data_IF_084511195723
#
_entry.id   IF_084511195723
#
_cell.length_a   1.000
_cell.length_b   1.000
_cell.length_c   1.000
_cell.angle_alpha   90.00
_cell.angle_beta   90.00
_cell.angle_gamma   90.00
#
_symmetry.space_group_name_H-M   'P 1'
#
loop_
_entity.id
_entity.type
_entity.pdbx_description
1 polymer ?
#
# COMPACT_ATOMS: atom_id res chain seq x y z
N UNK A 1 18.99 1.58 31.12
CA UNK A 1 18.26 1.89 30.19
C UNK A 1 17.23 1.21 29.09
N UNK A 2 17.88 0.33 29.05
CA UNK A 2 16.70 -0.43 27.88
C UNK A 2 15.63 -1.32 28.93
N UNK A 3 15.80 -1.16 29.74
CA UNK A 3 14.60 -1.60 30.86
C UNK A 3 13.49 -0.68 31.01
N UNK A 4 13.82 0.47 31.35
CA UNK A 4 13.12 1.48 31.47
C UNK A 4 12.43 1.90 29.96
N UNK A 5 12.81 1.58 29.25
CA UNK A 5 12.58 1.68 27.96
C UNK A 5 11.38 0.96 27.08
N UNK A 6 11.80 -0.46 27.61
CA UNK A 6 10.77 -1.73 27.44
C UNK A 6 9.46 -0.94 28.62
N UNK A 7 9.78 -0.88 29.37
CA UNK A 7 8.42 -0.36 30.40
C UNK A 7 7.54 0.32 30.24
N UNK A 8 8.55 1.11 29.25
CA UNK A 8 8.08 3.20 28.69
C UNK A 8 6.68 1.93 27.42
N UNK A 9 7.68 1.54 26.51
CA UNK A 9 6.60 0.58 25.60
C UNK A 9 5.52 0.21 25.97
N UNK A 10 5.68 -1.04 27.02
CA UNK A 10 4.40 -1.83 27.72
C UNK A 10 3.50 -0.80 28.20
N UNK A 11 3.91 0.04 28.77
CA UNK A 11 2.79 0.92 29.11
C UNK A 11 2.17 1.89 28.20
N UNK A 12 2.57 1.86 26.89
CA UNK A 12 1.82 2.61 26.30
C UNK A 12 0.82 1.54 25.32
N UNK A 13 1.34 0.44 25.03
CA UNK A 13 0.49 -0.77 24.69
C UNK A 13 -0.69 -0.98 25.45
N UNK A 14 -0.56 -0.96 26.56
CA UNK A 14 -2.11 -0.96 27.48
C UNK A 14 -2.60 0.35 27.69
N UNK A 15 -1.86 1.34 27.84
CA UNK A 15 -2.42 2.72 27.58
C UNK A 15 -3.51 2.96 26.40
N UNK A 16 -2.76 2.96 25.56
CA UNK A 16 -2.88 3.60 24.06
C UNK A 16 -3.18 2.66 22.99
N UNK A 17 -3.99 1.64 23.63
CA UNK A 17 -3.88 0.81 22.16
C UNK A 17 -3.02 0.58 20.89
N UNK A 18 -1.59 0.72 21.37
CA UNK A 18 -1.07 0.14 19.96
C UNK A 18 -1.08 -1.22 19.37
N UNK A 19 -1.23 -1.51 17.88
CA UNK A 19 -0.79 -2.59 17.35
C UNK A 19 0.43 -2.45 16.02
N UNK A 20 1.04 -3.42 15.39
CA UNK A 20 1.66 -3.58 14.53
C UNK A 20 0.49 -4.31 13.11
N UNK A 21 0.27 -3.09 12.19
CA UNK A 21 0.00 -3.66 11.20
C UNK A 21 0.39 -4.90 10.49
N UNK A 22 1.56 -5.38 10.40
CA UNK A 22 1.99 -5.73 9.22
C UNK A 22 3.24 -6.35 10.01
N UNK A 23 3.71 -7.41 9.93
CA UNK A 23 5.18 -8.45 9.41
C UNK A 23 5.42 -9.12 8.35
N UNK A 24 5.76 -8.49 7.47
CA UNK A 24 5.94 -8.93 6.15
C UNK A 24 6.87 -9.45 5.34
N UNK A 25 7.81 -10.43 5.32
CA UNK A 25 8.62 -11.16 4.67
C UNK A 25 8.74 -11.21 3.31
N UNK A 26 9.46 -10.33 3.12
CA UNK A 26 10.40 -10.12 1.76
C UNK A 26 11.04 -11.42 1.08
N UNK A 27 10.82 -12.00 0.15
CA UNK A 27 11.58 -13.30 -0.16
C UNK A 27 12.32 -13.10 -1.99
N UNK A 28 13.21 -12.97 -2.36
CA UNK A 28 14.17 -12.66 -3.19
C UNK A 28 13.60 -14.33 -4.02
N UNK A 29 13.19 -14.17 -5.51
CA UNK A 29 13.26 -15.36 -6.34
C UNK A 29 14.29 -15.30 -7.29
N UNK A 30 15.13 -14.70 -7.49
CA UNK A 30 15.96 -14.63 -8.30
C UNK A 30 16.94 -15.77 -8.75
N UNK A 31 16.91 -16.78 -7.87
CA UNK A 31 17.53 -18.20 -7.82
C UNK A 31 16.51 -19.21 -8.40
N UNK A 32 14.87 -18.90 -8.32
CA UNK A 32 14.20 -19.55 -8.73
C UNK A 32 14.36 -19.72 -10.25
N UNK A 33 14.55 -18.88 -10.54
CA UNK A 33 14.59 -18.79 -12.21
C UNK A 33 15.06 -20.00 -13.01
N UNK A 34 14.36 -20.12 -13.71
CA UNK A 34 14.86 -21.29 -14.53
C UNK A 34 13.93 -20.89 -16.22
N UNK A 35 14.31 -22.09 -17.67
CA UNK A 35 13.68 -21.48 -18.55
C UNK A 35 12.21 -22.52 -18.53
N UNK A 36 12.20 -23.51 -17.93
CA UNK A 36 11.06 -23.98 -17.66
C UNK A 36 9.93 -23.36 -16.99
N UNK A 37 8.66 -22.95 -16.97
CA UNK A 37 7.72 -22.35 -15.93
C UNK A 37 7.31 -23.30 -15.07
N UNK A 38 7.00 -24.37 -15.28
CA UNK A 38 6.58 -25.32 -14.14
C UNK A 38 7.97 -26.12 -12.97
N UNK A 39 9.25 -25.72 -13.61
CA UNK A 39 10.46 -25.74 -12.71
C UNK A 39 10.69 -24.83 -11.76
N UNK A 40 10.13 -23.04 -12.46
CA UNK A 40 10.14 -22.03 -12.03
C UNK A 40 9.30 -22.56 -10.87
N UNK A 41 7.87 -22.78 -10.87
CA UNK A 41 6.70 -22.92 -10.17
C UNK A 41 7.03 -24.00 -8.76
N UNK A 42 7.72 -24.38 -8.89
CA UNK A 42 7.91 -25.82 -7.80
C UNK A 42 9.33 -24.98 -7.54
N UNK A 43 10.40 -24.28 -8.16
CA UNK A 43 11.47 -23.46 -7.21
C UNK A 43 10.91 -22.54 -6.08
N UNK A 44 9.49 -21.62 -6.99
CA UNK A 44 9.43 -20.57 -5.91
C UNK A 44 8.15 -21.15 -4.45
N UNK A 45 7.57 -22.24 -4.86
CA UNK A 45 7.15 -22.99 -3.90
C UNK A 45 7.63 -23.59 -3.16
N UNK A 46 8.86 -24.28 -3.20
CA UNK A 46 10.02 -24.83 -2.08
C UNK A 46 10.43 -23.83 -1.24
N UNK A 47 10.98 -22.42 -2.08
CA UNK A 47 11.67 -21.20 -1.41
C UNK A 47 10.93 -20.83 -0.40
N UNK A 48 9.29 -20.79 -0.63
CA UNK A 48 8.70 -19.62 0.38
C UNK A 48 8.47 -20.32 1.64
N UNK A 49 8.03 -21.76 1.31
CA UNK A 49 7.34 -22.70 2.21
C UNK A 49 8.17 -22.96 3.06
N UNK A 50 9.77 -23.40 2.30
CA UNK A 50 11.30 -23.26 3.67
C UNK A 50 11.02 -21.74 4.09
N UNK A 51 11.45 -20.76 3.58
CA UNK A 51 11.84 -19.84 4.38
C UNK A 51 10.71 -19.36 5.33
N UNK A 52 9.74 -19.00 4.80
CA UNK A 52 8.50 -18.28 5.73
C UNK A 52 7.52 -19.27 6.84
N UNK A 53 7.68 -21.09 6.79
CA UNK A 53 7.44 -22.16 7.99
C UNK A 53 6.97 -21.71 9.34
N UNK A 54 7.84 -20.26 9.65
CA UNK A 54 7.78 -20.56 10.86
C UNK A 54 7.27 -18.91 10.86
N UNK A 55 6.61 -18.32 10.30
CA UNK A 55 6.39 -16.82 10.10
C UNK A 55 5.53 -16.51 10.74
N UNK A 56 4.34 -17.52 10.86
CA UNK A 56 2.69 -16.85 11.43
C UNK A 56 2.89 -16.97 13.03
N UNK A 57 4.11 -18.45 12.97
CA UNK A 57 4.01 -18.96 14.32
C UNK A 57 4.80 -17.70 15.38
N UNK A 58 5.94 -17.56 14.72
CA UNK A 58 6.58 -16.22 15.65
C UNK A 58 5.96 -15.30 16.09
N UNK A 59 4.96 -14.63 14.76
CA UNK A 59 3.90 -13.56 15.19
C UNK A 59 3.28 -13.58 15.92
N UNK A 60 2.45 -15.12 16.42
CA UNK A 60 1.47 -15.32 17.19
C UNK A 60 2.02 -15.35 18.73
N UNK A 61 3.57 -15.99 19.19
CA UNK A 61 4.30 -16.09 19.80
C UNK A 61 5.13 -14.66 20.23
N UNK A 62 5.37 -13.66 18.95
CA UNK A 62 5.36 -12.61 20.17
C UNK A 62 4.53 -11.82 20.78
N UNK A 63 3.37 -12.13 19.86
CA UNK A 63 1.91 -11.26 20.08
C UNK A 63 1.59 -11.76 21.81
N UNK A 64 1.55 -13.24 22.22
CA UNK A 64 1.45 -13.42 23.18
C UNK A 64 2.19 -12.81 24.47
N UNK A 65 3.80 -12.93 23.83
CA UNK A 65 4.55 -12.80 24.63
C UNK A 65 4.91 -10.71 25.27
N UNK A 66 4.61 -9.76 24.42
CA UNK A 66 4.61 -8.96 24.69
C UNK A 66 2.99 -8.53 24.68
N UNK A 67 2.28 -8.70 24.57
CA UNK A 67 0.82 -8.23 24.64
C UNK A 67 0.35 -7.09 23.50
N UNK A 68 1.14 -6.99 22.14
CA UNK A 68 1.17 -5.84 21.26
C UNK A 68 0.80 -6.70 20.29
N UNK A 69 -0.77 -6.39 19.80
CA UNK A 69 -1.02 -7.13 18.45
C UNK A 69 -0.56 -7.09 17.28
N UNK A 70 -0.67 -8.15 16.30
CA UNK A 70 -0.26 -7.89 15.12
C UNK A 70 -1.18 -8.28 14.09
N UNK A 71 -1.78 -7.69 13.62
CA UNK A 71 -2.91 -7.71 12.39
C UNK A 71 -2.65 -8.60 11.69
N UNK A 72 -1.52 -8.77 10.70
CA UNK A 72 -0.97 -9.41 9.76
C UNK A 72 0.09 -9.77 9.48
N UNK A 73 0.43 -11.51 9.35
CA UNK A 73 1.62 -12.14 8.55
C UNK A 73 1.40 -11.90 7.33
N UNK A 74 2.80 -11.25 6.83
CA UNK A 74 2.31 -11.46 5.03
C UNK A 74 3.81 -11.60 4.19
N UNK A 75 3.83 -11.76 2.97
CA UNK A 75 5.15 -12.28 2.41
C UNK A 75 4.93 -11.32 0.67
N UNK A 76 6.23 -10.56 0.86
CA UNK A 76 6.30 -10.05 0.06
C UNK A 76 7.76 -10.48 -1.56
N UNK A 77 7.51 -10.88 -2.66
CA UNK A 77 8.48 -11.75 -3.24
C UNK A 77 8.78 -10.74 -5.03
N UNK A 78 9.77 -11.36 -5.10
CA UNK A 78 10.56 -10.16 -6.42
C UNK A 78 9.24 -9.95 -7.24
N UNK A 79 9.64 -8.81 -8.04
CA UNK A 79 8.39 -8.67 -9.22
C UNK A 79 7.98 -10.31 -10.36
N UNK A 80 7.51 -10.62 -10.57
CA UNK A 80 6.94 -11.94 -11.11
C UNK A 80 7.57 -11.83 -12.64
N UNK A 81 6.77 -10.78 -13.15
CA UNK A 81 7.43 -10.30 -14.28
C UNK A 81 9.30 -10.66 -14.65
N UNK A 82 10.09 -10.27 -13.83
CA UNK A 82 11.08 -10.42 -13.67
C UNK A 82 11.66 -11.71 -13.89
N UNK A 83 10.91 -12.42 -12.57
CA UNK A 83 10.77 -14.23 -12.43
C UNK A 83 10.93 -15.18 -13.68
N UNK A 84 9.77 -14.65 -14.37
CA UNK A 84 9.17 -15.52 -15.45
C UNK A 84 10.16 -15.03 -16.89
N UNK A 85 10.94 -14.33 -17.10
CA UNK A 85 11.11 -13.51 -18.08
C UNK A 85 11.70 -14.50 -19.05
N UNK A 86 12.87 -15.20 -18.47
CA UNK A 86 13.42 -16.70 -18.85
C UNK A 86 12.83 -17.13 -19.74
N UNK A 87 11.80 -17.65 -19.01
CA UNK A 87 10.53 -18.55 -19.84
C UNK A 87 10.00 -17.75 -21.34
N UNK A 88 9.73 -16.36 -21.34
CA UNK A 88 9.19 -16.11 -22.12
C UNK A 88 7.57 -16.30 -22.57
N UNK A 89 7.22 -16.14 -21.13
CA UNK A 89 5.76 -16.28 -20.73
C UNK A 89 4.33 -15.88 -21.49
N UNK A 90 3.46 -16.81 -21.23
CA UNK A 90 2.28 -16.50 -22.03
C UNK A 90 1.93 -16.12 -21.03
N UNK A 91 0.42 -15.40 -20.98
CA UNK A 91 -0.77 -14.98 -19.51
C UNK A 91 -1.09 -16.14 -18.74
N UNK A 92 -1.26 -17.39 -19.86
CA UNK A 92 -1.34 -18.95 -18.87
C UNK A 92 -0.38 -19.29 -18.08
N UNK A 93 0.93 -18.69 -18.82
CA UNK A 93 2.69 -19.11 -17.59
C UNK A 93 1.65 -18.03 -16.11
N UNK A 94 1.75 -17.10 -16.69
CA UNK A 94 1.61 -16.13 -15.47
C UNK A 94 0.71 -16.60 -14.62
N UNK A 95 -0.30 -17.07 -14.89
CA UNK A 95 -1.84 -17.70 -14.00
C UNK A 95 -1.12 -18.82 -13.00
N UNK A 96 0.08 -19.51 -14.04
CA UNK A 96 0.31 -20.84 -12.78
C UNK A 96 1.42 -20.54 -11.83
N UNK A 97 2.32 -19.20 -11.83
CA UNK A 97 2.65 -18.73 -10.87
C UNK A 97 1.80 -17.75 -10.02
N UNK A 98 0.89 -17.20 -9.96
CA UNK A 98 -0.01 -16.73 -9.22
C UNK A 98 -0.90 -17.40 -8.52
N UNK A 99 -1.28 -18.68 -9.03
CA UNK A 99 -1.73 -19.83 -8.64
C UNK A 99 -0.63 -20.67 -7.51
N UNK A 100 0.66 -20.66 -7.77
CA UNK A 100 1.53 -21.15 -7.09
C UNK A 100 1.95 -20.56 -5.59
N UNK A 101 2.04 -19.35 -5.92
CA UNK A 101 1.89 -17.94 -4.87
C UNK A 101 1.08 -18.38 -3.99
N UNK A 102 -0.40 -18.59 -4.94
CA UNK A 102 -1.72 -18.54 -3.54
C UNK A 102 -1.37 -20.11 -2.88
N UNK A 103 -0.63 -21.01 -3.44
CA UNK A 103 -0.72 -22.08 -2.70
C UNK A 103 0.01 -21.65 -1.55
N UNK A 104 1.66 -21.39 -1.71
CA UNK A 104 2.96 -21.55 -0.88
C UNK A 104 1.96 -20.22 0.60
N UNK A 105 1.35 -19.38 -0.21
CA UNK A 105 0.77 -18.53 1.31
C UNK A 105 -0.27 -19.37 1.78
N UNK A 106 -1.17 -20.11 1.59
CA UNK A 106 -1.91 -20.53 1.99
C UNK A 106 -1.50 -22.12 3.19
N UNK A 107 -0.34 -22.46 2.30
CA UNK A 107 0.82 -23.49 3.12
C UNK A 107 1.42 -23.18 4.41
N UNK A 108 2.06 -21.64 4.58
CA UNK A 108 2.33 -21.18 4.79
C UNK A 108 1.22 -20.71 6.45
N UNK A 109 0.37 -19.78 5.34
CA UNK A 109 -0.74 -19.68 6.24
C UNK A 109 -0.94 -17.84 6.54
N UNK A 110 -0.22 -17.68 6.11
CA UNK A 110 -0.17 -15.91 5.76
C UNK A 110 -1.46 -15.23 5.05
N UNK A 111 -1.85 -13.87 5.40
CA UNK A 111 -3.14 -13.21 5.62
C UNK A 111 -3.09 -12.45 3.31
N UNK A 112 -1.73 -12.70 2.90
CA UNK A 112 -1.19 -11.90 1.84
C UNK A 112 -0.24 -11.95 0.91
N UNK A 113 0.55 -12.68 -0.03
CA UNK A 113 1.44 -12.46 -0.99
C UNK A 113 1.42 -10.94 -1.67
N UNK A 114 2.15 -10.52 -2.05
CA UNK A 114 2.66 -9.50 -2.95
C UNK A 114 3.61 -9.63 -3.62
N UNK A 115 4.15 -8.89 -4.49
CA UNK A 115 4.90 -9.34 -5.54
C UNK A 115 4.68 -9.86 -7.27
N UNK A 116 3.60 -10.03 -7.33
CA UNK A 116 2.86 -10.68 -8.30
C UNK A 116 3.34 -8.82 -9.53
N UNK A 117 4.10 -9.02 -9.97
CA UNK A 117 3.94 -7.10 -10.22
C UNK A 117 4.84 -6.99 -11.23
N UNK A 118 5.11 -6.18 -12.17
CA UNK A 118 5.86 -5.47 -13.02
C UNK A 118 6.06 -4.41 -12.87
N UNK A 119 7.56 -3.81 -13.11
CA UNK A 119 7.76 -2.41 -13.60
C UNK A 119 8.23 -1.63 -14.96
N UNK A 120 7.75 -1.17 -15.10
CA UNK A 120 7.38 -0.70 -16.93
C UNK A 120 7.39 0.78 -16.96
N UNK A 121 8.09 1.05 -15.95
CA UNK A 121 8.32 3.03 -16.15
C UNK A 121 9.33 3.50 -17.68
N UNK A 122 9.91 2.60 -17.79
CA UNK A 122 10.55 2.74 -19.23
C UNK A 122 10.31 2.03 -20.59
N UNK A 123 9.04 1.37 -20.59
CA UNK A 123 8.82 0.16 -21.34
C UNK A 123 8.72 -0.85 -21.00
N UNK A 124 7.90 -2.61 -21.67
CA UNK A 124 7.81 -3.10 -21.56
C UNK A 124 9.27 -4.03 -21.91
N UNK A 125 9.32 -5.40 -20.85
CA UNK A 125 10.39 -6.21 -21.17
C UNK A 125 9.78 -8.00 -21.12
N UNK A 126 10.19 -8.32 -21.58
CA UNK A 126 9.92 -10.12 -21.88
C UNK A 126 8.66 -10.72 -21.44
N UNK A 127 8.62 -10.34 -19.69
CA UNK A 127 7.77 -10.85 -19.06
C UNK A 127 6.39 -9.55 -18.89
N UNK A 128 6.77 -8.46 -18.84
CA UNK A 128 6.16 -7.36 -18.42
C UNK A 128 4.25 -7.71 -19.14
N UNK A 129 4.44 -7.65 -20.80
CA UNK A 129 2.94 -7.68 -21.20
C UNK A 129 2.42 -9.07 -20.80
N UNK A 130 2.81 -9.89 -20.64
CA UNK A 130 1.98 -11.70 -20.16
C UNK A 130 1.41 -11.40 -18.87
N UNK A 131 2.72 -10.80 -17.93
CA UNK A 131 2.05 -10.27 -16.10
C UNK A 131 0.75 -9.28 -16.33
N UNK A 132 0.69 -8.18 -16.67
CA UNK A 132 -0.12 -7.53 -16.84
C UNK A 132 -1.80 -7.85 -17.34
N UNK A 133 -1.50 -8.32 -18.57
CA UNK A 133 -2.59 -8.94 -19.36
C UNK A 133 -3.35 -9.88 -18.21
N UNK A 134 -2.77 -11.33 -17.46
CA UNK A 134 -2.92 -12.17 -16.89
C UNK A 134 -3.42 -11.73 -15.37
N UNK A 135 -3.51 -10.27 -15.46
CA UNK A 135 -3.74 -10.16 -13.56
C UNK A 135 -5.07 -10.48 -13.96
N UNK A 136 -6.27 -9.93 -14.22
CA UNK A 136 -7.81 -9.99 -14.36
C UNK A 136 -8.08 -11.49 -14.13
N UNK A 137 -7.31 -12.41 -15.07
CA UNK A 137 -7.48 -13.70 -14.70
C UNK A 137 -7.17 -14.15 -13.45
N UNK A 138 -5.78 -14.09 -13.13
CA UNK A 138 -5.11 -14.01 -12.07
C UNK A 138 -5.84 -14.09 -10.70
N UNK A 139 -6.24 -12.96 -10.77
CA UNK A 139 -6.79 -12.17 -9.08
C UNK A 139 -8.11 -12.90 -9.15
N UNK A 140 -8.95 -13.60 -10.22
CA UNK A 140 -10.17 -14.27 -9.87
C UNK A 140 -10.06 -15.54 -9.33
N UNK A 141 -8.49 -16.44 -9.55
CA UNK A 141 -8.53 -17.44 -9.62
C UNK A 141 -7.91 -17.54 -8.49
N UNK A 142 -7.28 -16.42 -7.49
CA UNK A 142 -6.22 -16.64 -6.29
C UNK A 142 -7.18 -16.28 -5.23
N UNK A 143 -6.75 -15.86 -4.41
CA UNK A 143 -7.63 -15.56 -2.92
C UNK A 143 -6.07 -14.57 -2.22
N UNK A 144 -5.62 -14.87 -2.30
CA UNK A 144 -4.19 -14.64 -1.79
C UNK A 144 -2.97 -13.27 -2.10
N UNK A 145 -3.15 -13.54 -3.43
CA UNK A 145 -2.23 -13.28 -4.14
C UNK A 145 -2.88 -11.85 -4.47
N UNK A 146 -1.67 -10.43 -4.06
CA UNK A 146 -1.36 -9.38 -4.71
C UNK A 146 -0.77 -8.72 -5.82
N UNK A 147 -1.27 -7.85 -6.49
CA UNK A 147 -0.44 -7.55 -7.70
C UNK A 147 -0.53 -6.00 -8.01
N UNK A 148 0.96 -5.81 -8.37
CA UNK A 148 1.11 -4.02 -8.29
C UNK A 148 1.89 -4.07 -9.65
N UNK A 149 1.53 -2.86 -10.42
CA UNK A 149 2.59 -2.54 -11.49
C UNK A 149 2.96 -0.78 -11.47
N UNK A 150 4.23 -0.72 -11.59
CA UNK A 150 5.29 0.48 -11.77
C UNK A 150 5.10 0.92 -13.09
N UNK A 151 4.13 1.95 -13.33
CA UNK A 151 4.31 2.73 -14.97
C UNK A 151 4.69 4.18 -14.93
N UNK A 152 5.48 4.33 -13.58
CA UNK A 152 6.49 5.67 -13.75
C UNK A 152 7.36 6.13 -13.06
N UNK A 153 8.13 6.77 -12.87
CA UNK A 153 8.97 7.38 -11.77
C UNK A 153 9.65 7.93 -12.22
N UNK A 154 10.04 9.31 -11.03
CA UNK A 154 10.72 10.36 -11.43
C UNK A 154 12.15 10.62 -12.59
N UNK A 155 12.80 9.16 -12.56
CA UNK A 155 13.86 9.05 -13.42
C UNK A 155 13.42 8.96 -14.65
N UNK A 156 12.03 8.23 -15.08
CA UNK A 156 11.93 7.85 -16.19
C UNK A 156 10.76 8.62 -16.64
N UNK A 157 10.14 9.77 -15.72
CA UNK A 157 8.40 10.54 -16.69
C UNK A 157 7.22 8.96 -16.17
N UNK A 158 6.65 9.23 -17.61
CA UNK A 158 5.41 8.32 -17.43
C UNK A 158 5.52 7.30 -18.38
N UNK A 159 4.79 6.03 -18.48
CA UNK A 159 4.86 5.56 -19.86
C UNK A 159 3.27 5.28 -19.69
N UNK A 160 2.80 6.40 -20.93
CA UNK A 160 1.74 6.21 -20.89
C UNK A 160 0.77 5.25 -21.85
N UNK A 161 1.56 4.32 -22.17
CA UNK A 161 1.00 3.14 -23.04
C UNK A 161 0.62 2.13 -21.82
N UNK A 162 1.68 2.11 -21.00
CA UNK A 162 1.32 1.18 -19.95
C UNK A 162 0.07 1.83 -18.77
N UNK A 163 -0.25 2.80 -18.25
CA UNK A 163 -1.21 3.93 -17.89
C UNK A 163 -2.49 3.24 -18.74
N UNK A 164 -2.35 3.43 -20.33
CA UNK A 164 -3.54 2.62 -20.90
C UNK A 164 -4.26 1.14 -20.72
N UNK A 165 -3.07 0.74 -20.57
CA UNK A 165 -2.95 -1.05 -20.81
C UNK A 165 -3.99 -1.00 -19.25
N UNK A 166 -3.28 -0.14 -18.14
CA UNK A 166 -3.84 -0.28 -17.16
C UNK A 166 -5.24 0.13 -16.75
N UNK A 167 -6.10 0.96 -17.32
CA UNK A 167 -6.92 1.32 -17.36
C UNK A 167 -7.51 0.23 -17.78
N UNK A 168 -7.44 -0.79 -18.79
CA UNK A 168 -8.65 -1.64 -19.51
C UNK A 168 -8.46 -2.90 -18.42
N UNK A 169 -6.92 -3.11 -18.11
CA UNK A 169 -6.77 -4.13 -16.82
C UNK A 169 -7.76 -4.08 -15.78
N UNK A 170 -7.48 -3.03 -14.88
CA UNK A 170 -8.47 -2.50 -13.67
C UNK A 170 -10.05 -3.04 -14.49
N UNK A 171 -10.98 -2.55 -15.18
CA UNK A 171 -12.10 -2.53 -16.19
C UNK A 171 -12.60 -3.54 -16.09
N UNK A 172 -11.14 -4.82 -16.82
CA UNK A 172 -11.67 -6.03 -16.87
C UNK A 172 -11.18 -7.39 -15.78
N UNK A 173 -10.18 -6.43 -14.60
CA UNK A 173 -10.15 -6.99 -13.26
C UNK A 173 -11.34 -7.17 -12.41
N UNK A 174 -11.96 -5.69 -12.77
CA UNK A 174 -13.78 -5.62 -11.69
C UNK A 174 -14.16 -6.46 -12.26
N UNK A 175 -14.51 -6.30 -13.65
CA UNK A 175 -15.28 -7.48 -14.28
C UNK A 175 -15.28 -8.99 -13.90
N UNK A 176 -14.21 -9.58 -14.06
CA UNK A 176 -13.77 -10.89 -13.46
C UNK A 176 -13.82 -11.02 -12.06
N UNK A 177 -13.47 -10.52 -10.98
CA UNK A 177 -13.77 -10.72 -9.80
C UNK A 177 -14.28 -9.49 -9.03
N UNK A 178 -15.04 -9.64 -8.31
CA UNK A 178 -16.03 -8.15 -7.46
C UNK A 178 -14.79 -8.02 -6.29
N UNK A 179 -14.21 -8.86 -6.16
CA UNK A 179 -12.56 -8.49 -5.11
C UNK A 179 -11.10 -8.15 -5.97
N UNK A 180 -11.21 -8.81 -7.32
CA UNK A 180 -9.88 -8.49 -7.93
C UNK A 180 -9.51 -6.97 -7.83
N UNK A 181 -10.00 -5.62 -7.87
CA UNK A 181 -9.40 -4.54 -7.75
C UNK A 181 -8.94 -4.33 -6.22
N UNK A 182 -9.38 -4.59 -5.41
CA UNK A 182 -8.60 -4.19 -4.21
C UNK A 182 -7.22 -5.10 -3.85
N UNK A 183 -7.06 -6.24 -4.38
CA UNK A 183 -5.81 -6.91 -4.83
C UNK A 183 -4.95 -6.25 -5.85
N UNK A 184 -5.63 -5.21 -6.61
CA UNK A 184 -4.33 -4.53 -7.83
C UNK A 184 -4.12 -3.01 -7.37
N UNK A 185 -3.22 -2.87 -7.86
CA UNK A 185 -2.66 -1.34 -7.65
C UNK A 185 -1.59 -1.00 -8.36
N UNK A 186 -1.68 -0.04 -8.76
CA UNK A 186 -1.18 0.73 -9.73
C UNK A 186 -0.22 1.77 -9.15
N UNK A 187 1.21 2.00 -9.67
CA UNK A 187 2.45 3.02 -9.06
C UNK A 187 2.39 3.44 -9.72
N UNK A 188 3.60 4.92 -9.38
CA UNK A 188 4.48 5.61 -9.79
C UNK A 188 5.16 5.59 -8.48
N UNK A 189 6.67 5.37 -8.79
CA UNK A 189 7.76 5.99 -7.90
C UNK A 189 8.00 4.53 -6.87
N UNK A 190 7.45 3.56 -7.37
CA UNK A 190 7.19 1.98 -6.17
C UNK A 190 8.86 2.08 -5.75
N UNK A 191 8.23 1.72 -4.18
CA UNK A 191 9.57 1.56 -3.36
C UNK A 191 9.70 0.01 -3.32
N UNK A 192 10.83 -0.60 -3.07
CA UNK A 192 11.61 -2.17 -3.31
C UNK A 192 11.22 -2.74 -1.85
N UNK A 193 10.63 -1.93 -0.94
CA UNK A 193 10.85 -2.63 0.66
C UNK A 193 9.34 -2.64 1.23
N UNK A 194 8.48 -1.91 0.40
CA UNK A 194 7.23 -1.52 1.21
C UNK A 194 6.45 -3.33 1.91
N UNK A 195 5.76 -2.55 3.06
CA UNK A 195 5.55 -3.91 4.03
C UNK A 195 3.98 -3.95 3.22
N UNK A 196 3.03 -3.03 2.79
CA UNK A 196 1.76 -2.92 2.64
C UNK A 196 1.14 -3.34 1.65
N UNK A 197 0.09 -3.97 1.29
CA UNK A 197 -1.17 -4.62 0.34
C UNK A 197 -1.67 -3.73 0.17
N UNK A 198 -2.08 -3.78 -1.60
CA UNK A 198 -2.20 -4.90 -2.29
C UNK A 198 -0.67 -4.33 -2.95
N UNK A 199 0.27 -3.77 -2.68
CA UNK A 199 1.43 -3.14 -3.01
C UNK A 199 2.94 -3.56 -3.04
N UNK A 200 3.10 -4.44 -2.09
CA UNK A 200 4.54 -5.00 -1.91
C UNK A 200 4.86 -5.89 -2.39
N UNK A 201 5.95 -5.35 -2.74
CA UNK A 201 6.91 -6.33 -3.75
C UNK A 201 8.31 -6.37 -2.93
N UNK A 202 9.07 -7.62 -3.48
CA UNK A 202 10.66 -7.14 -3.02
C UNK A 202 11.26 -6.96 -3.87
N UNK A 203 12.33 -6.04 -3.58
CA UNK A 203 13.44 -5.04 -4.28
C UNK A 203 14.54 -6.29 -4.96
N UNK A 204 14.88 -6.04 -6.30
CA UNK A 204 16.11 -6.78 -6.67
C UNK A 204 16.92 -6.41 -5.74
N UNK A 205 17.58 -5.22 -5.30
CA UNK A 205 18.01 -4.68 -4.47
C UNK A 205 18.64 -5.33 -2.80
N UNK A 206 17.41 -6.12 -2.37
CA UNK A 206 17.38 -5.98 -0.96
C UNK A 206 17.73 -7.69 -1.20
N UNK A 207 17.59 -7.86 0.36
CA UNK A 207 18.39 -9.51 0.23
C UNK A 207 17.51 -10.31 0.31
N UNK A 208 18.21 -11.58 0.30
CA UNK A 208 18.02 -12.75 0.10
C UNK A 208 16.17 -13.10 0.81
N UNK A 209 16.46 -12.76 1.86
CA UNK A 209 15.15 -12.73 2.52
C UNK A 209 15.12 -11.74 3.91
N UNK A 210 14.48 -10.84 3.99
CA UNK A 210 14.63 -9.64 5.26
C UNK A 210 12.72 -9.75 5.86
N UNK A 211 13.07 -9.01 6.98
CA UNK A 211 11.89 -9.17 8.25
C UNK A 211 11.33 -7.09 8.15
N UNK A 212 10.34 -7.29 6.99
CA UNK A 212 9.85 -5.33 7.03
C UNK A 212 8.23 -5.50 8.05
N UNK A 213 8.38 -4.47 8.76
CA UNK A 213 7.47 -4.06 9.85
C UNK A 213 6.77 -2.59 9.51
N UNK A 214 5.31 -2.96 9.06
CA UNK A 214 4.12 -1.76 9.30
C UNK A 214 3.94 -1.81 10.44
N UNK A 215 3.68 -0.44 11.14
CA UNK A 215 3.28 -0.57 12.29
C UNK A 215 1.45 0.48 12.18
N UNK A 216 0.96 0.57 13.08
CA UNK A 216 -0.20 1.35 13.05
C UNK A 216 0.13 2.11 14.02
N UNK A 217 -1.07 3.08 13.97
CA UNK A 217 -1.17 4.59 15.64
C UNK A 217 -2.43 5.37 15.20
N UNK A 218 -3.11 5.86 13.92
CA UNK A 218 -4.29 6.36 13.66
C UNK A 218 -4.99 6.61 15.03
N UNK A 219 -5.59 5.93 16.12
CA UNK A 219 -6.47 5.72 17.32
C UNK A 219 -4.98 6.34 18.75
N UNK A 220 -3.96 6.22 18.01
CA UNK A 220 -3.02 6.60 19.45
C UNK A 220 -2.59 8.22 19.05
N UNK A 221 -2.29 8.49 17.81
CA UNK A 221 -2.55 9.94 17.70
C UNK A 221 -3.23 10.80 17.63
N UNK A 222 -4.60 10.62 17.86
CA UNK A 222 -5.74 11.20 17.59
C UNK A 222 -6.13 11.17 19.36
N UNK A 223 -5.89 10.37 20.23
CA UNK A 223 -5.44 10.40 21.62
C UNK A 223 -4.87 11.41 22.37
N UNK A 224 -3.59 11.88 21.37
CA UNK A 224 -2.77 12.25 22.24
C UNK A 224 -2.68 13.74 21.46
N UNK A 225 -3.62 14.26 20.30
CA UNK A 225 -4.19 15.75 20.22
C UNK A 225 -5.30 16.09 20.83
N UNK A 226 -6.02 15.02 21.42
CA UNK A 226 -7.37 15.45 22.91
C UNK A 226 -6.82 16.23 23.83
N UNK A 227 -5.24 15.83 24.18
CA UNK A 227 -4.73 16.54 25.38
C UNK A 227 -4.72 17.94 25.43
N UNK A 228 -3.67 18.11 23.89
CA UNK A 228 -3.56 19.66 23.32
C UNK A 228 -4.71 20.12 22.63
N UNK A 229 -6.25 20.31 23.04
CA UNK A 229 -6.91 20.87 22.04
C UNK A 229 -7.07 22.55 22.23
N UNK A 230 -6.85 22.88 21.40
CA UNK A 230 -6.99 24.71 21.75
C UNK A 230 -5.49 25.23 21.07
N UNK A 231 -4.40 24.50 21.34
CA UNK A 231 -3.20 25.03 21.41
C UNK A 231 -2.32 25.14 20.30
N UNK A 232 -0.94 25.60 20.80
CA UNK A 232 -0.59 26.09 18.55
C UNK A 232 -0.68 24.95 18.09
N UNK A 233 0.17 25.50 17.00
CA UNK A 233 0.35 24.53 15.95
C UNK A 233 1.83 23.84 16.22
N UNK A 234 3.09 24.39 16.50
CA UNK A 234 3.83 24.16 17.67
C UNK A 234 4.09 22.63 18.42
N UNK A 235 2.68 22.99 19.03
CA UNK A 235 2.79 21.88 20.21
C UNK A 235 1.58 20.84 19.97
N UNK A 236 1.09 20.86 18.35
CA UNK A 236 0.29 19.89 17.82
C UNK A 236 1.13 19.03 16.80
N UNK A 237 2.47 19.88 16.20
CA UNK A 237 3.70 19.10 15.67
C UNK A 237 4.28 18.28 16.33
N UNK A 238 4.91 18.86 17.77
CA UNK A 238 5.47 18.63 19.07
C UNK A 238 5.01 16.76 19.30
N UNK A 239 3.41 17.08 19.32
CA UNK A 239 2.93 15.93 19.86
C UNK A 239 2.48 14.99 18.96
N UNK A 240 2.54 15.20 17.65
CA UNK A 240 2.55 13.96 16.41
C UNK A 240 3.86 13.22 16.75
N UNK A 241 4.99 14.04 16.40
CA UNK A 241 6.32 13.60 16.20
C UNK A 241 6.70 12.72 17.36
N UNK A 242 6.66 13.15 18.62
CA UNK A 242 6.79 12.40 20.32
C UNK A 242 5.57 11.13 20.09
N UNK A 243 4.68 11.22 19.38
CA UNK A 243 3.87 9.68 19.78
C UNK A 243 4.05 8.89 18.30
N UNK A 244 4.97 9.57 16.81
CA UNK A 244 5.40 8.81 16.24
C UNK A 244 6.41 7.97 16.25
N UNK A 245 7.76 8.85 17.03
CA UNK A 245 8.77 8.46 17.59
C UNK A 245 8.54 6.97 18.41
N UNK A 246 7.26 7.37 19.51
CA UNK A 246 6.91 6.03 20.37
C UNK A 246 6.34 5.05 19.47
N UNK A 247 5.85 4.52 18.56
CA UNK A 247 4.81 3.97 18.03
C UNK A 247 6.25 3.04 16.80
N UNK A 248 7.22 4.24 16.85
CA UNK A 248 8.59 3.70 15.60
C UNK A 248 9.14 2.87 16.55
N UNK A 249 9.32 3.37 17.56
CA UNK A 249 10.34 2.41 18.40
C UNK A 249 9.44 0.52 19.13
N UNK A 250 8.11 0.69 19.25
CA UNK A 250 7.66 -0.68 18.79
C UNK A 250 7.95 -1.24 17.77
N UNK A 251 7.06 -0.72 16.54
CA UNK A 251 7.63 -1.67 15.83
C UNK A 251 9.22 -1.83 15.32
N UNK A 252 10.08 -1.29 15.70
CA UNK A 252 11.88 -1.26 15.55
C UNK A 252 12.01 -3.04 16.66
N UNK A 253 11.28 -3.23 17.90
CA UNK A 253 11.29 -4.09 19.14
C UNK A 253 10.70 -5.35 18.07
N UNK A 254 9.75 -5.18 17.78
CA UNK A 254 8.61 -6.61 17.52
C UNK A 254 9.68 -6.93 16.02
N UNK A 255 10.25 -6.16 15.53
CA UNK A 255 11.01 -6.52 14.09
C UNK A 255 12.14 -7.07 14.11
N UNK A 256 13.03 -6.54 15.35
CA UNK A 256 14.14 -7.12 15.72
C UNK A 256 13.90 -8.89 16.51
N UNK A 257 13.08 -8.66 17.67
CA UNK A 257 12.40 -9.83 17.50
C UNK A 257 12.19 -11.17 16.94
N UNK A 258 11.53 -10.58 16.08
CA UNK A 258 10.58 -11.60 14.55
C UNK A 258 12.52 -11.84 13.64
N UNK A 259 13.13 -11.07 13.91
CA UNK A 259 14.22 -10.99 13.01
C UNK A 259 14.98 -12.18 13.84
N UNK A 260 15.28 -12.38 14.44
CA UNK A 260 16.45 -12.95 15.82
C UNK A 260 15.88 -14.44 16.13
N UNK A 261 14.32 -14.66 15.99
CA UNK A 261 13.96 -15.61 15.82
C UNK A 261 13.57 -16.62 14.78
N UNK A 262 13.36 -15.81 13.76
CA UNK A 262 13.50 -16.65 12.38
C UNK A 262 14.73 -16.61 11.63
N UNK A 263 15.77 -16.16 12.52
CA UNK A 263 17.24 -16.20 11.39
C UNK A 263 17.35 -15.22 10.12
N UNK A 264 16.42 -14.54 10.31
CA UNK A 264 16.51 -13.45 9.14
C UNK A 264 16.49 -11.59 9.40
N UNK A 265 17.86 -11.36 8.64
CA UNK A 265 17.91 -10.10 8.99
C UNK A 265 16.74 -8.91 8.86
N UNK A 266 16.59 -7.97 9.78
CA UNK A 266 15.75 -7.16 9.76
C UNK A 266 15.71 -5.95 8.90
N UNK A 267 14.73 -5.94 8.12
CA UNK A 267 15.15 -4.57 6.68
C UNK A 267 14.70 -2.94 7.21
N UNK A 268 13.31 -2.90 6.73
CA UNK A 268 12.64 -1.44 8.00
C UNK A 268 11.62 -1.72 8.23
N UNK A 269 11.57 -0.20 9.19
CA UNK A 269 10.09 0.11 9.84
C UNK A 269 9.40 0.99 8.66
N UNK A 270 8.59 0.23 8.38
CA UNK A 270 7.45 1.45 7.93
C UNK A 270 6.25 2.58 8.46
N UNK A 271 6.50 3.74 8.83
CA UNK A 271 5.66 4.87 9.83
C UNK A 271 4.84 4.98 9.56
N UNK A 272 4.09 4.07 8.31
CA UNK A 272 2.65 4.62 8.29
C UNK A 272 1.63 4.76 9.02
N UNK A 273 0.82 6.00 9.11
CA UNK A 273 -0.19 5.58 9.62
C UNK A 273 -1.55 5.16 9.10
N UNK A 274 -1.55 4.01 9.11
CA UNK A 274 -2.67 2.98 8.17
C UNK A 274 -4.07 3.01 9.26
N UNK A 275 -5.22 3.72 8.91
CA UNK A 275 -6.70 3.30 9.32
C UNK A 275 -7.23 1.83 9.63
N UNK A 276 -7.81 1.54 10.35
CA UNK A 276 -8.70 0.49 10.04
C UNK A 276 -10.24 0.86 10.23
N UNK A 277 -11.06 -0.51 9.86
CA UNK A 277 -12.95 0.28 10.09
C UNK A 277 -13.17 -0.15 11.17
N UNK A 278 -12.20 0.27 12.59
CA UNK A 278 -12.27 -0.24 13.63
C UNK A 278 -12.95 1.30 14.72
N UNK A 279 -13.50 1.53 15.35
CA UNK A 279 -13.78 2.61 15.85
C UNK A 279 -12.48 3.66 16.63
N UNK A 280 -12.92 4.68 16.33
CA UNK A 280 -11.56 5.37 16.56
C UNK A 280 -10.37 5.46 15.82
N UNK A 281 -10.00 4.72 15.05
CA UNK A 281 -8.93 4.08 14.28
C UNK A 281 -8.84 4.75 12.52
N UNK A 282 -8.77 6.13 13.10
CA UNK A 282 -9.13 6.78 11.76
C UNK A 282 -7.98 8.02 11.46
N UNK A 283 -7.53 8.37 10.25
CA UNK A 283 -7.00 9.85 10.09
C UNK A 283 -7.79 10.89 9.54
N UNK A 284 -8.94 10.69 9.16
CA UNK A 284 -9.81 11.27 9.15
C UNK A 284 -10.33 12.00 10.40
N UNK A 285 -10.59 11.67 11.71
CA UNK A 285 -10.92 11.93 13.07
C UNK A 285 -9.35 12.58 13.15
N UNK A 286 -8.44 12.60 12.87
CA UNK A 286 -7.05 12.65 14.10
C UNK A 286 -7.27 14.65 13.19
N UNK A 287 -7.50 14.89 11.59
CA UNK A 287 -7.77 15.67 10.87
C UNK A 287 -8.62 16.71 11.55
N UNK A 288 -9.75 15.80 11.78
CA UNK A 288 -10.53 17.04 12.75
C UNK A 288 -10.29 17.28 14.15
N UNK A 289 -9.49 16.31 14.68
CA UNK A 289 -8.99 16.70 16.12
C UNK A 289 -8.19 18.00 15.98
N UNK A 290 -7.58 18.02 15.06
CA UNK A 290 -6.68 19.23 14.42
C UNK A 290 -7.51 20.54 14.69
N UNK A 291 -9.01 20.89 14.31
CA UNK A 291 -9.43 21.65 14.70
C UNK A 291 -10.61 21.85 13.35
N UNK A 292 -10.35 20.75 12.33
CA UNK A 292 -11.25 20.58 11.06
C UNK A 292 -12.90 19.95 11.67
N UNK A 293 -14.27 21.16 11.44
CA UNK A 293 -15.38 20.14 11.58
C UNK A 293 -15.80 19.30 10.72
N UNK A 294 -14.73 18.90 9.20
CA UNK A 294 -15.07 17.63 8.82
C UNK A 294 -13.98 17.41 7.99
N UNK A 295 -12.96 16.12 7.54
CA UNK A 295 -12.68 16.19 6.44
C UNK A 295 -13.08 16.33 5.45
N UNK A 296 -12.23 17.07 4.05
CA UNK A 296 -12.27 17.09 3.36
C UNK A 296 -12.55 18.67 3.06
N UNK A 297 -12.72 19.50 4.10
CA UNK A 297 -12.95 21.09 4.19
C UNK A 297 -11.93 21.56 3.46
N UNK A 298 -11.39 23.25 3.74
CA UNK A 298 -10.39 23.69 3.44
C UNK A 298 -9.65 23.73 4.86
N UNK A 299 -8.39 23.62 4.46
CA UNK A 299 -7.63 23.50 5.85
C UNK A 299 -7.40 22.03 5.56
N UNK A 300 -8.00 21.11 5.38
CA UNK A 300 -7.69 19.50 5.25
C UNK A 300 -6.41 19.46 4.79
N UNK A 301 -5.88 19.81 3.84
CA UNK A 301 -4.72 19.55 2.90
C UNK A 301 -3.82 20.22 4.01
N UNK A 302 -3.19 21.23 4.34
CA UNK A 302 -2.72 21.53 5.33
C UNK A 302 -2.77 20.61 6.53
N UNK A 303 -3.73 20.72 7.32
CA UNK A 303 -3.78 19.69 8.52
C UNK A 303 -2.55 18.19 8.11
N UNK A 304 -3.62 17.87 6.76
CA UNK A 304 -2.71 16.22 6.86
C UNK A 304 -1.07 16.64 6.48
N UNK A 305 -0.45 17.57 5.46
CA UNK A 305 0.59 17.80 5.24
C UNK A 305 1.56 18.23 6.63
N UNK A 306 0.99 18.72 7.67
CA UNK A 306 1.41 18.73 8.84
C UNK A 306 1.90 17.58 9.68
N UNK A 307 0.41 16.73 9.72
CA UNK A 307 0.80 15.36 10.34
C UNK A 307 1.71 14.34 9.53
N UNK A 308 1.85 14.25 8.33
CA UNK A 308 2.52 13.59 7.61
C UNK A 308 4.32 13.88 7.86
N UNK A 309 4.70 14.99 7.52
CA UNK A 309 5.84 15.76 8.45
C UNK A 309 6.19 15.30 9.77
N UNK A 310 5.18 15.53 10.55
CA UNK A 310 5.41 15.35 12.01
C UNK A 310 5.66 13.91 12.49
N UNK A 311 4.77 12.80 11.97
CA UNK A 311 5.29 11.86 11.84
C UNK A 311 6.70 11.00 10.98
N UNK A 312 6.65 11.42 9.97
CA UNK A 312 8.31 10.99 9.24
C UNK A 312 9.20 11.68 10.20
N UNK A 313 9.23 13.15 10.81
CA UNK A 313 10.38 13.24 11.88
C UNK A 313 10.65 12.37 13.43
N UNK A 314 9.25 12.32 13.79
CA UNK A 314 9.23 11.66 14.68
C UNK A 314 9.86 9.85 14.48
N UNK A 315 9.29 8.95 13.42
CA UNK A 315 9.85 8.48 12.56
C UNK A 315 11.11 7.66 12.46
N UNK A 316 11.63 8.57 12.02
CA UNK A 316 13.50 9.01 11.60
C UNK A 316 14.19 9.31 13.12
N UNK A 317 13.85 9.82 13.90
CA UNK A 317 14.22 9.46 15.18
C UNK A 317 14.69 8.22 15.77
N UNK A 318 13.67 7.87 15.96
CA UNK A 318 12.95 6.48 16.02
C UNK A 318 14.12 5.31 15.85
N UNK A 319 13.99 4.97 14.97
CA UNK A 319 14.53 4.26 13.72
C UNK A 319 16.02 4.39 13.16
N UNK A 320 16.98 3.20 12.94
CA UNK A 320 18.32 3.44 11.84
C UNK A 320 17.48 2.90 10.51
N UNK A 321 16.85 2.15 10.50
CA UNK A 321 16.58 2.10 9.17
C UNK A 321 14.44 2.21 9.09
N UNK A 322 14.32 3.25 8.35
CA UNK A 322 13.16 3.65 8.09
C UNK A 322 12.81 3.34 6.72
N UNK A 323 11.99 2.98 5.73
CA UNK A 323 11.61 2.53 4.86
C UNK A 323 10.06 2.53 4.17
N UNK A 324 9.83 1.84 3.20
CA UNK A 324 8.63 1.69 2.49
C UNK A 324 7.81 2.91 2.23
N UNK A 325 6.52 3.22 2.47
CA UNK A 325 5.74 4.30 1.98
C UNK A 325 6.15 5.55 2.95
N UNK A 326 5.95 5.22 4.14
CA UNK A 326 6.15 5.84 5.74
C UNK A 326 5.30 7.41 4.83
N UNK A 327 4.19 7.37 5.64
CA UNK A 327 3.23 8.39 5.51
C UNK A 327 1.65 8.57 6.00
N UNK A 328 0.95 9.29 6.16
CA UNK A 328 -0.24 8.94 6.37
C UNK A 328 -0.79 8.35 5.35
N UNK A 329 -2.17 7.89 5.34
CA UNK A 329 -2.68 6.37 4.69
C UNK A 329 -4.30 7.13 4.62
N UNK A 330 -4.79 7.03 3.28
CA UNK A 330 -6.13 7.83 2.99
C UNK A 330 -7.35 7.21 2.21
N UNK A 331 -7.45 5.90 2.53
CA UNK A 331 -7.76 4.36 2.13
C UNK A 331 -9.20 4.77 2.09
N UNK A 332 -10.16 5.17 1.20
CA UNK A 332 -11.70 5.25 2.00
C UNK A 332 -12.40 4.60 2.49
N UNK A 333 -12.46 3.20 1.65
CA UNK A 333 -13.27 2.29 2.35
C UNK A 333 -12.49 1.55 3.66
N UNK A 334 -11.56 1.63 4.79
CA UNK A 334 -11.32 1.57 5.43
C UNK A 334 -11.17 2.55 6.72
N UNK A 335 -11.27 4.00 6.09
CA UNK A 335 -11.17 5.15 6.92
C UNK A 335 -12.88 5.32 7.43
N UNK A 336 -13.37 4.80 8.41
CA UNK A 336 -14.87 5.28 9.06
C UNK A 336 -14.86 6.94 8.94
N UNK A 337 -14.40 7.51 9.16
CA UNK A 337 -14.23 9.50 8.98
C UNK A 337 -13.96 9.28 7.33
N UNK A 338 -13.46 9.14 7.03
CA UNK A 338 -13.36 9.02 5.60
C UNK A 338 -15.18 8.78 4.48
N UNK A 339 -15.56 7.78 4.96
CA UNK A 339 -16.56 7.04 4.54
C UNK A 339 -17.61 8.31 4.82
N UNK A 340 -17.73 8.33 5.99
CA UNK A 340 -18.92 9.36 6.75
C UNK A 340 -18.61 10.80 5.52
N UNK A 341 -17.24 11.32 5.76
CA UNK A 341 -17.18 12.69 5.11
C UNK A 341 -17.71 12.66 3.15
N UNK A 342 -17.53 11.18 2.50
CA UNK A 342 -17.98 11.28 1.61
C UNK A 342 -19.54 10.83 1.61
N UNK A 343 -20.09 10.30 1.96
CA UNK A 343 -21.72 10.38 2.11
C UNK A 343 -22.08 11.70 2.41
N UNK A 344 -21.66 12.22 3.54
CA UNK A 344 -21.79 13.87 3.52
C UNK A 344 -21.92 14.43 2.27
N UNK A 345 -21.09 14.48 1.32
CA UNK A 345 -20.38 14.83 0.21
C UNK A 345 -19.51 16.10 0.18
N UNK A 346 -18.56 15.94 1.68
CA UNK A 346 -17.86 16.84 2.27
C UNK A 346 -16.76 16.54 1.60
N UNK A 347 -16.39 15.44 1.43
CA UNK A 347 -15.00 14.77 0.91
C UNK A 347 -15.33 14.33 -0.66
N UNK A 348 -14.59 14.84 -1.81
CA UNK A 348 -14.70 14.36 -3.36
C UNK A 348 -13.62 14.17 -4.10
N UNK A 349 -13.57 13.48 -4.71
CA UNK A 349 -12.37 12.76 -5.46
C UNK A 349 -11.25 13.92 -5.69
N UNK A 350 -11.88 14.95 -6.36
CA UNK A 350 -10.67 15.48 -6.56
C UNK A 350 -9.90 16.24 -4.83
N UNK A 351 -10.83 16.72 -4.06
CA UNK A 351 -10.09 16.50 -2.90
C UNK A 351 -9.14 15.86 -2.60
N UNK A 352 -9.14 14.51 -2.54
CA UNK A 352 -8.50 13.16 -2.47
C UNK A 352 -7.04 13.53 -3.25
N UNK A 353 -7.39 13.51 -4.22
CA UNK A 353 -6.59 14.16 -5.38
C UNK A 353 -5.39 15.05 -4.55
N UNK A 354 -6.22 16.35 -4.41
CA UNK A 354 -5.72 17.33 -4.06
C UNK A 354 -4.21 17.16 -2.42
N UNK A 355 -4.82 16.00 -1.64
CA UNK A 355 -4.68 15.49 -0.48
C UNK A 355 -3.42 14.60 -0.98
N UNK A 356 -3.84 13.67 -2.16
CA UNK A 356 -2.45 12.68 -2.24
C UNK A 356 -1.41 13.72 -2.59
N UNK A 357 -1.61 14.67 -3.00
CA UNK A 357 -0.30 15.63 -3.34
C UNK A 357 0.76 16.10 -1.98
N UNK A 358 0.29 15.42 -0.63
CA UNK A 358 1.27 16.12 0.42
C UNK A 358 1.27 14.47 1.16
N UNK A 359 0.60 13.52 0.59
CA UNK A 359 0.01 11.99 1.27
C UNK A 359 0.73 11.00 0.36
N UNK A 360 1.71 9.75 1.17
CA UNK A 360 2.11 9.08 0.45
C UNK A 360 1.69 7.66 -0.12
N UNK A 361 0.18 7.78 -0.38
CA UNK A 361 -0.13 6.31 -0.40
C UNK A 361 -0.54 6.76 -1.91
N UNK A 362 -1.38 7.77 -2.50
CA UNK A 362 -2.76 7.98 -3.48
C UNK A 362 -4.18 7.82 -3.66
N UNK A 363 -4.82 7.72 -4.77
CA UNK A 363 -5.65 7.30 -4.22
C UNK A 363 -5.95 6.09 -4.03
N UNK A 364 -6.39 5.38 -3.08
CA UNK A 364 -6.54 4.12 -2.40
C UNK A 364 -7.92 3.71 -2.02
N UNK A 365 -8.36 2.64 -2.59
CA UNK A 365 -9.31 1.95 -2.02
C UNK A 365 -10.65 2.93 -2.14
N UNK A 366 -10.96 3.35 -3.46
CA UNK A 366 -12.26 4.44 -4.19
C UNK A 366 -12.97 3.22 -4.84
N UNK A 367 -14.34 3.20 -4.52
CA UNK A 367 -15.17 2.85 -5.23
C UNK A 367 -15.31 4.18 -6.03
N UNK A 368 -15.84 3.74 -7.59
CA UNK A 368 -16.25 4.38 -8.74
C UNK A 368 -17.47 3.48 -9.93
N UNK A 369 -18.50 4.64 -10.27
CA UNK A 369 -19.51 3.69 -10.93
C UNK A 369 -18.94 2.81 -11.88
N UNK A 370 -19.17 1.70 -12.17
CA UNK A 370 -18.91 0.50 -13.17
C UNK A 370 -19.09 0.99 -14.33
N UNK A 371 -19.95 1.54 -14.98
CA UNK A 371 -19.69 2.05 -16.29
C UNK A 371 -19.05 3.32 -16.41
N UNK A 372 -17.90 3.15 -15.86
CA UNK A 372 -16.90 4.83 -15.87
C UNK A 372 -15.83 3.88 -16.70
N UNK A 373 -15.39 4.79 -17.94
CA UNK A 373 -14.50 4.45 -18.98
C UNK A 373 -13.08 4.03 -18.68
N UNK A 374 -12.51 2.65 -19.44
CA UNK A 374 -11.36 2.18 -19.29
C UNK A 374 -10.49 3.77 -19.39
N UNK A 375 -10.50 4.85 -20.34
CA UNK A 375 -9.97 6.08 -20.78
C UNK A 375 -9.84 6.75 -19.05
N UNK A 376 -11.03 6.87 -18.84
CA UNK A 376 -11.36 7.88 -17.55
C UNK A 376 -10.20 7.11 -16.54
N UNK A 377 -10.35 6.11 -15.87
CA UNK A 377 -9.42 5.23 -14.92
C UNK A 377 -7.77 5.03 -15.31
N UNK A 378 -7.40 5.55 -16.97
CA UNK A 378 -6.30 5.33 -16.96
C UNK A 378 -5.71 6.91 -16.87
N UNK A 379 -6.70 8.06 -17.23
CA UNK A 379 -6.77 9.55 -16.76
C UNK A 379 -6.23 9.56 -15.65
N UNK A 380 -7.23 9.17 -14.50
CA UNK A 380 -7.05 9.18 -12.97
C UNK A 380 -5.71 8.36 -12.82
N UNK A 381 -5.09 7.55 -13.19
CA UNK A 381 -3.54 6.82 -12.97
C UNK A 381 -2.90 7.76 -13.41
N UNK A 382 -2.92 8.60 -14.77
CA UNK A 382 -2.39 9.34 -15.11
C UNK A 382 -2.00 10.74 -14.52
N UNK A 383 -3.44 11.31 -13.75
CA UNK A 383 -3.11 12.43 -12.78
C UNK A 383 -2.22 11.97 -11.65
N UNK A 384 -2.08 11.00 -10.89
CA UNK A 384 -1.47 10.41 -10.10
C UNK A 384 -0.50 10.42 -10.21
N UNK A 385 0.30 9.72 -11.14
CA UNK A 385 1.37 9.03 -11.34
C UNK A 385 2.04 10.46 -11.72
N UNK A 386 1.76 11.66 -12.30
CA UNK A 386 2.01 12.86 -12.42
C UNK A 386 2.18 13.46 -10.84
N UNK A 387 1.13 14.06 -10.40
CA UNK A 387 1.57 14.03 -8.58
C UNK A 387 2.83 13.27 -8.03
N UNK A 388 3.10 11.91 -8.32
CA UNK A 388 3.98 11.55 -8.01
C UNK A 388 5.20 11.60 -8.81
N UNK A 389 5.56 11.61 -9.88
CA UNK A 389 6.18 11.81 -10.75
C UNK A 389 7.30 13.15 -10.57
N UNK A 390 5.83 14.33 -10.41
CA UNK A 390 6.61 15.64 -10.25
C UNK A 390 7.20 16.01 -8.91
N UNK A 391 6.52 15.28 -7.75
CA UNK A 391 6.81 15.62 -6.38
C UNK A 391 7.84 14.90 -6.07
N UNK A 392 8.28 14.16 -6.53
CA UNK A 392 9.68 12.49 -6.29
C UNK A 392 9.09 11.82 -4.88
N UNK A 393 7.76 11.41 -5.32
CA UNK A 393 7.02 10.67 -4.51
C UNK A 393 6.56 9.65 -4.94
N UNK A 394 6.15 8.82 -4.14
CA UNK A 394 5.47 7.29 -4.25
C UNK A 394 4.21 7.59 -4.41
N UNK A 395 3.43 7.31 -5.61
CA UNK A 395 1.45 7.57 -5.82
C UNK A 395 1.65 6.04 -6.44
N UNK A 396 0.02 6.05 -5.81
CA UNK A 396 -0.71 4.78 -5.73
C UNK A 396 -2.14 4.74 -6.07
N UNK A 397 -2.66 4.18 -7.32
CA UNK A 397 -3.79 4.17 -7.62
C UNK A 397 -4.69 2.56 -7.55
N UNK A 398 -6.25 2.66 -6.40
CA UNK A 398 -6.95 1.39 -6.15
C UNK A 398 -7.95 1.47 -6.78
N UNK A 399 -8.52 1.86 -7.79
CA UNK A 399 -9.43 1.78 -8.66
C UNK A 399 -10.75 1.07 -7.90
N UNK A 400 -11.75 1.04 -8.02
CA UNK A 400 -12.86 -0.45 -7.83
C UNK A 400 -14.09 0.30 -8.47
N UNK A 401 -14.21 -0.07 -9.75
CA UNK A 401 -15.49 0.16 -11.13
C UNK A 401 -16.45 -1.00 -10.15
N UNK A 402 -18.01 -0.33 -9.66
CA UNK A 402 -18.71 -0.91 -8.58
C UNK A 402 -19.49 -1.17 -10.08
N UNK A 403 -19.60 -2.51 -10.72
CA UNK A 403 -20.30 -3.32 -11.28
C UNK A 403 -21.93 -3.12 -10.51
N UNK A 404 -22.81 -2.56 -11.41
CA UNK A 404 -24.46 -1.93 -11.46
C UNK A 404 -24.80 -1.78 -10.16
N UNK A 405 -23.77 -0.50 -9.73
CA UNK A 405 -23.69 0.46 -8.78
C UNK A 405 -24.14 2.10 -9.24
N UNK A 406 -24.63 2.33 -8.59
CA UNK A 406 -24.73 3.95 -8.69
C UNK A 406 -23.94 4.65 -8.21
N UNK A 407 -24.34 6.06 -7.99
CA UNK A 407 -23.30 7.22 -7.50
C UNK A 407 -24.33 7.30 -6.05
N UNK A 408 -23.26 6.65 -4.79
CA UNK A 408 -24.40 6.67 -3.61
C UNK A 408 -24.80 5.63 -2.97
N UNK A 409 -24.65 4.21 -3.93
CA UNK A 409 -24.56 3.10 -3.16
C UNK A 409 -23.13 2.48 -2.34
N UNK A 410 -23.18 1.17 -1.71
CA UNK A 410 -22.31 1.09 -1.21
C UNK A 410 -21.85 -0.09 -1.19
N UNK A 411 -20.65 -0.80 -1.60
CA UNK A 411 -19.49 -1.94 -1.79
C UNK A 411 -19.30 -2.63 -0.48
N UNK A 412 -19.20 -3.74 -0.50
CA UNK A 412 -18.80 -4.26 1.06
C UNK A 412 -17.62 -5.22 0.53
N UNK A 413 -16.14 -5.15 1.07
CA UNK A 413 -15.41 -5.57 0.74
C UNK A 413 -14.94 -6.80 1.50
N UNK A 414 -15.57 -6.51 3.06
CA UNK A 414 -15.81 -7.45 4.14
C UNK A 414 -14.31 -7.31 4.78
N UNK A 415 -14.25 -7.84 5.99
CA UNK A 415 -13.27 -7.75 6.96
C UNK A 415 -12.07 -6.42 7.00
N UNK A 416 -11.06 -6.55 6.63
CA UNK A 416 -10.49 -5.83 6.71
C UNK A 416 -10.26 -4.44 5.68
N UNK A 417 -10.84 -4.52 4.30
CA UNK A 417 -11.34 -3.79 3.24
C UNK A 417 -12.41 -2.97 3.31
N UNK A 418 -13.13 -3.42 4.71
CA UNK A 418 -14.25 -2.46 4.77
C UNK A 418 -15.64 -2.34 3.84
N UNK A 419 -15.78 -0.85 3.68
CA UNK A 419 -16.85 -0.43 2.67
C UNK A 419 -16.55 0.37 2.31
N UNK A 420 -16.94 0.39 0.90
CA UNK A 420 -17.19 2.00 0.14
C UNK A 420 -17.80 2.49 -0.26
N UNK A 421 -18.58 3.63 -0.35
CA UNK A 421 -19.57 4.42 -1.07
C UNK A 421 -19.18 4.89 -2.35
N UNK A 422 -19.85 4.26 -3.69
CA UNK A 422 -19.68 4.47 -4.88
C UNK A 422 -19.53 6.33 -4.93
N UNK A 423 -18.30 6.44 -5.23
CA UNK A 423 -17.73 8.22 -5.19
C UNK A 423 -18.95 8.53 -7.08
N UNK A 424 -18.75 9.85 -7.35
CA UNK A 424 -19.08 10.33 -8.60
C UNK A 424 -17.76 10.66 -9.11
N UNK A 425 -17.68 10.79 -10.63
CA UNK A 425 -16.57 10.60 -11.36
C UNK A 425 -17.25 12.25 -12.21
N UNK A 426 -16.17 12.64 -12.99
CA UNK A 426 -16.25 13.91 -13.69
C UNK A 426 -16.54 13.09 -15.48
N UNK A 427 -18.04 13.39 -16.34
CA UNK A 427 -18.12 13.02 -17.09
C UNK A 427 -17.45 13.31 -18.03
N UNK A 428 -16.95 14.35 -18.15
CA UNK A 428 -15.89 14.81 -19.70
C UNK A 428 -14.87 13.40 -19.96
N UNK A 429 -14.71 13.60 -21.26
CA UNK A 429 -14.14 12.53 -21.72
C UNK A 429 -12.64 12.88 -21.64
N UNK A 430 -11.57 11.79 -21.57
CA UNK A 430 -10.34 11.72 -21.44
C UNK A 430 -10.05 11.04 -22.51
N UNK A 431 -10.28 10.65 -23.77
CA UNK A 431 -10.26 9.35 -24.71
C UNK A 431 -8.76 9.78 -25.34
N UNK A 432 -9.19 11.39 -25.87
CA UNK A 432 -7.96 11.60 -26.82
C UNK A 432 -6.72 11.53 -26.07
N UNK A 433 -6.45 12.10 -25.48
CA UNK A 433 -5.18 12.27 -24.20
C UNK A 433 -4.55 10.95 -23.65
N UNK A 434 -5.46 9.73 -23.40
CA UNK A 434 -4.83 8.83 -23.35
C UNK A 434 -4.42 7.89 -24.68
N UNK A 435 -5.35 8.16 -25.74
CA UNK A 435 -4.79 7.64 -26.55
C UNK A 435 -3.53 7.67 -27.23
N UNK A 436 -3.07 9.17 -27.17
CA UNK A 436 -1.75 9.31 -27.76
C UNK A 436 -0.92 8.16 -27.51
N UNK A 437 -0.72 7.53 -25.90
CA UNK A 437 0.38 6.49 -25.90
C UNK A 437 1.62 7.38 -25.62
N UNK A 438 2.55 6.39 -25.84
CA UNK A 438 3.74 6.39 -25.74
C UNK A 438 4.63 6.78 -24.36
N UNK A 439 5.58 8.46 -24.36
CA UNK A 439 6.12 8.21 -22.59
C UNK A 439 6.02 10.02 -22.52
N UNK A 440 5.41 10.05 -21.33
CA UNK A 440 5.47 11.67 -20.51
C UNK A 440 7.07 11.45 -20.06
N UNK A 441 7.86 12.64 -21.10
CA UNK A 441 9.63 12.46 -20.19
C UNK A 441 9.62 13.23 -18.72
N UNK A 442 10.40 12.56 -18.38
CA UNK A 442 11.17 13.18 -16.79
C UNK A 442 11.15 14.28 -16.47
N UNK A 443 9.79 14.95 -15.65
CA UNK A 443 10.16 16.35 -15.19
C UNK A 443 12.06 16.82 -14.92
N UNK A 444 11.90 18.50 -15.02
CA UNK A 444 12.84 19.14 -15.18
C UNK A 444 13.27 19.81 -13.65
N UNK A 445 14.08 19.07 -12.39
CA UNK A 445 13.40 19.66 -11.16
C UNK A 445 14.55 21.05 -10.63
N UNK A 446 15.44 21.34 -11.98
CA UNK A 446 16.70 22.29 -11.57
C UNK A 446 15.50 23.57 -11.68
N UNK A 447 14.52 24.18 -12.54
CA UNK A 447 14.00 25.31 -12.30
C UNK A 447 12.97 24.83 -11.72
N UNK A 448 13.25 25.68 -10.05
CA UNK A 448 11.72 25.78 -9.02
C UNK A 448 12.09 27.22 -8.88
N UNK A 449 10.79 27.93 -9.15
CA UNK A 449 10.92 29.53 -8.99
C UNK A 449 10.59 29.62 -7.19
#
# INVERSE_FOLDING_TARGET
>A
METNQILETIRMVEEENLDIRTITMGISLLDCIDADIDRTCEKIFQKITTKAKDLVKVGEEIESEYGIPIINKRISVTPVAIVVAACQPTPADCIKVAKTLDRAAQEVGVNFIGGYSALVEKGYQGGDLALIESIPEALAQTNFVCSSVNIGSTKAGINMDAVRLMGETVKKTAEASDMGCAKLVVFANAVEDNPFMAGAFHGVGEADVEINVGVSGPGVVKRALEKVKGESFDVVAETVKKTAFKITRMGQLVGRVASERLGVPFGIVDLSLAPTPAVGDSVALILEEMGLESVGTHGTTAALALLNDAVKKGGVMACNHVGGLSGAFIPVSEDAGMIKAVEAGLLNLEKLEAMTAICSVGLDMIAIPGDTSAETIAAMIADEAAIGVINHKTTAVRIIPAKGKEIGDRIEFGGLLGTAPVMKTNPAKSTDFILRGGRIPAPIHSFKN
#
